data_IF_794405561878
#
_entry.id   IF_794405561878
#
_cell.length_a   1.000
_cell.length_b   1.000
_cell.length_c   1.000
_cell.angle_alpha   90.00
_cell.angle_beta   90.00
_cell.angle_gamma   90.00
#
_symmetry.space_group_name_H-M   'P 1'
#
loop_
_entity.id
_entity.type
_entity.pdbx_description
1 polymer ?
#
# COMPACT_ATOMS: atom_id res chain seq x y z
N UNK A 1 19.64 -0.91 -2.18
CA UNK A 1 18.43 -1.80 -1.38
C UNK A 1 18.54 -3.43 -2.54
N UNK A 2 19.19 -3.34 -4.01
CA UNK A 2 18.97 -4.54 -4.82
C UNK A 2 19.73 -5.12 -4.58
N UNK A 3 20.77 -5.32 -4.22
CA UNK A 3 22.25 -5.53 -4.79
C UNK A 3 22.14 -7.14 -4.89
N UNK A 4 21.49 -8.34 -3.75
CA UNK A 4 21.32 -9.41 -3.98
C UNK A 4 19.93 -9.77 -3.24
N UNK A 5 19.16 -10.02 -4.08
CA UNK A 5 17.91 -10.31 -3.84
C UNK A 5 17.25 -11.87 -4.45
N UNK A 6 16.84 -12.78 -3.43
CA UNK A 6 15.77 -13.63 -3.86
C UNK A 6 14.48 -13.30 -5.22
N UNK A 7 13.93 -12.18 -4.56
CA UNK A 7 12.95 -11.91 -5.59
C UNK A 7 13.77 -10.92 -6.76
N UNK A 8 14.82 -10.24 -6.81
CA UNK A 8 15.47 -9.65 -8.00
C UNK A 8 16.81 -10.05 -8.41
N UNK A 9 16.67 -11.15 -8.76
CA UNK A 9 17.87 -12.19 -8.96
C UNK A 9 18.79 -12.13 -10.53
N UNK A 10 17.85 -10.53 -10.93
CA UNK A 10 18.77 -10.53 -12.08
C UNK A 10 18.43 -8.60 -12.43
N UNK A 11 19.47 -8.19 -13.30
CA UNK A 11 19.18 -7.26 -13.41
C UNK A 11 18.33 -6.28 -14.18
N UNK A 12 17.25 -6.90 -15.03
CA UNK A 12 16.30 -6.77 -16.01
C UNK A 12 15.06 -6.47 -14.11
N UNK A 13 15.20 -7.62 -13.87
CA UNK A 13 14.21 -7.80 -12.61
C UNK A 13 13.86 -6.17 -11.84
N UNK A 14 15.28 -6.24 -11.87
CA UNK A 14 15.74 -4.89 -10.76
C UNK A 14 15.45 -3.85 -11.09
N UNK A 15 15.07 -3.37 -12.42
CA UNK A 15 14.79 -2.15 -12.94
C UNK A 15 13.34 -1.99 -13.05
N UNK A 16 13.14 -2.99 -13.94
CA UNK A 16 11.49 -2.83 -13.85
C UNK A 16 11.18 -3.06 -12.44
N UNK A 17 11.31 -3.62 -11.24
CA UNK A 17 11.06 -3.67 -9.86
C UNK A 17 10.72 -2.48 -9.58
N UNK A 18 11.72 -1.83 -9.45
CA UNK A 18 12.49 -0.47 -8.85
C UNK A 18 11.64 0.67 -9.81
N UNK A 19 11.05 0.61 -11.25
CA UNK A 19 10.16 1.47 -11.56
C UNK A 19 8.85 1.39 -11.38
N UNK A 20 8.16 0.10 -11.12
CA UNK A 20 6.94 -0.40 -10.63
C UNK A 20 6.43 0.00 -9.04
N UNK A 21 7.61 0.05 -7.68
CA UNK A 21 7.92 0.45 -6.75
C UNK A 21 7.61 1.97 -6.76
N UNK A 22 8.08 2.42 -7.82
CA UNK A 22 8.05 3.82 -7.61
C UNK A 22 7.34 4.62 -8.14
N UNK A 23 6.37 4.08 -9.64
CA UNK A 23 5.00 4.32 -10.42
C UNK A 23 4.02 3.38 -9.93
N UNK A 24 3.93 3.04 -8.61
CA UNK A 24 2.70 1.92 -8.46
C UNK A 24 1.90 2.49 -8.22
N UNK A 25 0.65 2.50 -9.07
CA UNK A 25 -0.89 3.26 -8.68
C UNK A 25 -1.55 1.98 -7.66
N UNK A 26 -2.40 2.71 -6.69
CA UNK A 26 -2.99 4.17 -7.15
C UNK A 26 -1.81 5.21 -6.26
N UNK A 27 -1.72 6.21 -7.52
CA UNK A 27 -0.91 7.40 -7.21
C UNK A 27 -1.53 8.36 -6.37
N UNK A 28 -1.04 8.85 -5.28
CA UNK A 28 -1.73 9.16 -4.22
C UNK A 28 -0.51 10.25 -4.19
N UNK A 29 -0.85 11.48 -4.06
CA UNK A 29 0.05 12.97 -3.94
C UNK A 29 0.13 13.09 -2.39
N UNK A 30 -0.37 12.52 -1.41
CA UNK A 30 -0.24 12.77 -0.16
C UNK A 30 0.87 12.19 0.30
N UNK A 31 1.28 10.34 -0.65
CA UNK A 31 2.31 9.68 -0.34
C UNK A 31 3.40 10.35 -0.11
N UNK A 32 3.77 11.03 -1.27
CA UNK A 32 5.11 11.64 -1.88
C UNK A 32 5.95 12.36 -1.13
N UNK A 33 4.90 13.58 -0.04
CA UNK A 33 5.28 14.92 0.51
C UNK A 33 4.88 14.39 1.91
N UNK A 34 4.36 13.69 2.54
CA UNK A 34 4.03 13.64 4.07
C UNK A 34 4.69 12.48 4.72
N UNK A 35 4.66 12.72 5.77
CA UNK A 35 5.76 12.19 6.96
C UNK A 35 5.23 10.84 7.39
N UNK A 36 3.66 11.48 7.77
CA UNK A 36 2.89 10.56 7.94
C UNK A 36 2.78 8.93 7.12
N UNK A 37 3.14 9.47 5.85
CA UNK A 37 3.05 8.07 4.61
C UNK A 37 4.52 7.57 4.70
N UNK A 38 5.23 8.00 5.28
CA UNK A 38 6.38 7.29 5.30
C UNK A 38 6.76 5.76 5.53
N UNK A 39 5.24 5.49 6.45
CA UNK A 39 5.47 4.42 7.04
C UNK A 39 4.99 2.89 5.74
N UNK A 40 4.26 3.70 4.61
CA UNK A 40 4.59 3.04 3.55
C UNK A 40 5.62 2.54 3.43
N UNK A 41 6.37 3.37 2.54
CA UNK A 41 7.78 3.20 2.60
C UNK A 41 9.09 2.49 3.22
N UNK A 42 8.59 2.23 4.31
CA UNK A 42 9.21 1.63 5.31
C UNK A 42 8.84 0.42 5.71
N UNK A 43 7.41 0.06 5.08
CA UNK A 43 6.74 -1.26 5.02
C UNK A 43 7.02 -1.89 4.12
N UNK A 44 7.46 -1.20 2.99
CA UNK A 44 7.72 -2.09 1.59
C UNK A 44 9.12 -2.16 1.74
N UNK A 45 9.86 -1.33 1.95
CA UNK A 45 11.74 -1.38 2.06
C UNK A 45 11.56 -3.22 3.44
N UNK A 46 10.43 -2.89 4.68
CA UNK A 46 10.93 -4.13 5.40
C UNK A 46 10.53 -5.72 4.17
N UNK A 47 9.48 -5.06 3.21
CA UNK A 47 9.39 -6.37 2.64
C UNK A 47 10.48 -7.15 2.02
N UNK A 48 10.90 -6.03 1.29
CA UNK A 48 12.12 -6.07 0.21
C UNK A 48 13.21 -6.88 1.65
N UNK A 49 13.80 -6.53 2.63
CA UNK A 49 14.91 -6.98 3.35
C UNK A 49 14.24 -8.47 3.49
N UNK A 50 13.17 -8.93 3.75
CA UNK A 50 13.20 -10.15 4.08
C UNK A 50 13.50 -11.20 2.52
N UNK A 51 14.07 -10.66 1.32
CA UNK A 51 14.11 -11.44 0.24
C UNK A 51 15.78 -11.48 0.11
N UNK A 52 16.19 -10.37 0.68
CA UNK A 52 18.00 -10.41 0.77
C UNK A 52 18.91 -11.42 1.54
N UNK A 53 19.57 -11.57 0.48
CA UNK A 53 20.62 -13.21 0.87
C UNK A 53 22.31 -12.08 0.59
N UNK A 54 23.25 -12.68 1.25
CA UNK A 54 24.29 -12.61 1.53
C UNK A 54 24.71 -10.97 1.31
N UNK A 55 24.44 -10.87 2.38
CA UNK A 55 24.48 -9.29 3.35
C UNK A 55 25.87 -9.64 3.80
N UNK A 56 26.94 -8.17 3.79
CA UNK A 56 27.87 -7.52 4.16
C UNK A 56 27.19 -7.12 5.58
N UNK A 57 28.47 -7.31 6.73
CA UNK A 57 27.93 -6.51 8.22
C UNK A 57 27.64 -5.03 8.00
N UNK A 58 27.93 -4.26 7.25
CA UNK A 58 27.71 -3.18 7.17
C UNK A 58 25.85 -3.19 7.14
N UNK A 59 26.01 -4.03 5.45
CA UNK A 59 24.40 -3.70 4.95
C UNK A 59 23.35 -4.55 6.21
N UNK A 60 24.03 -5.68 6.83
CA UNK A 60 22.88 -6.05 8.11
C UNK A 60 22.79 -4.80 9.25
N UNK A 61 23.88 -4.05 9.37
CA UNK A 61 23.60 -2.98 10.36
C UNK A 61 22.53 -2.39 10.09
N UNK A 62 22.33 -1.50 8.57
CA UNK A 62 21.58 -1.08 8.06
C UNK A 62 20.27 -1.71 8.14
N UNK A 63 20.25 -2.66 7.67
CA UNK A 63 18.58 -3.24 7.89
C UNK A 63 18.22 -3.36 9.20
N UNK A 64 19.38 -3.45 9.98
CA UNK A 64 18.30 -3.35 11.73
C UNK A 64 17.88 -2.13 12.05
N UNK A 65 18.53 -1.11 11.66
CA UNK A 65 18.19 0.21 11.57
C UNK A 65 17.27 0.43 10.73
N UNK A 66 16.76 -0.15 9.60
CA UNK A 66 15.48 0.49 8.88
C UNK A 66 14.79 -0.17 9.45
N UNK A 67 14.68 -1.89 10.25
CA UNK A 67 13.29 -2.02 10.36
C UNK A 67 13.21 -1.36 12.18
N UNK A 68 13.92 -0.97 12.93
CA UNK A 68 13.67 -0.28 13.80
C UNK A 68 12.78 1.08 13.12
N UNK A 69 13.52 1.68 12.38
CA UNK A 69 12.93 3.18 11.85
C UNK A 69 11.08 2.83 11.52
N UNK A 70 11.16 1.52 11.08
CA UNK A 70 10.28 1.44 10.21
C UNK A 70 8.78 0.49 11.50
N UNK A 71 9.22 -0.15 12.32
CA UNK A 71 8.70 -0.52 13.50
C UNK A 71 8.19 0.41 13.93
N UNK A 72 8.74 1.79 14.42
CA UNK A 72 8.50 2.53 15.04
C UNK A 72 7.52 4.03 14.84
N UNK A 73 7.73 3.90 13.09
CA UNK A 73 6.99 4.45 12.27
C UNK A 73 5.25 4.39 12.00
N UNK A 74 4.90 3.01 12.69
CA UNK A 74 3.61 2.62 12.31
C UNK A 74 3.27 1.10 12.54
N UNK A 75 1.79 1.14 12.63
CA UNK A 75 1.26 -0.41 12.48
C UNK A 75 1.88 -1.30 11.20
N UNK A 76 1.53 -0.90 9.89
CA UNK A 76 1.87 -1.68 8.77
C UNK A 76 2.78 -2.64 8.88
N UNK A 77 4.07 -2.19 9.03
CA UNK A 77 5.82 -2.99 9.12
C UNK A 77 5.42 -4.35 10.19
N UNK A 78 4.62 -3.93 11.67
CA UNK A 78 4.57 -4.65 12.67
C UNK A 78 3.84 -5.92 12.15
N UNK A 79 2.80 -5.58 11.59
CA UNK A 79 1.92 -6.71 10.84
C UNK A 79 2.95 -7.64 9.81
N UNK A 80 4.27 -7.43 9.73
CA UNK A 80 5.01 -8.36 9.09
C UNK A 80 5.55 -9.13 9.40
N UNK A 81 5.54 -9.11 11.44
CA UNK A 81 6.47 -9.91 12.38
C UNK A 81 6.17 -11.98 12.07
N UNK A 82 5.16 -12.08 11.83
CA UNK A 82 5.20 -13.56 11.99
C UNK A 82 6.00 -13.95 10.27
N UNK A 83 6.19 -12.80 9.32
CA UNK A 83 7.41 -13.40 8.38
C UNK A 83 8.12 -13.40 9.08
N UNK A 84 8.67 -12.19 9.59
CA UNK A 84 10.20 -12.42 10.12
C UNK A 84 10.68 -13.14 11.38
N UNK A 85 9.28 -14.05 12.16
CA UNK A 85 9.35 -14.70 13.05
C UNK A 85 9.69 -16.22 11.89
N UNK A 86 8.80 -16.45 11.00
CA UNK A 86 9.58 -17.52 10.17
C UNK A 86 10.34 -17.63 9.11
N UNK A 87 11.21 -16.50 8.94
CA UNK A 87 12.35 -16.14 8.46
C UNK A 87 13.75 -16.16 9.53
N UNK A 88 13.20 -16.30 10.70
CA UNK A 88 14.10 -16.71 11.56
C UNK A 88 14.25 -18.20 11.74
N UNK A 89 13.28 -18.84 12.27
CA UNK A 89 12.68 -20.07 12.31
C UNK A 89 13.63 -20.73 11.44
N UNK A 90 13.12 -20.45 9.84
CA UNK A 90 13.93 -20.75 8.97
C UNK A 90 15.69 -21.08 9.13
N UNK A 91 16.15 -19.88 9.14
CA UNK A 91 17.16 -19.35 8.80
C UNK A 91 18.12 -20.09 10.25
N UNK A 92 17.76 -19.77 11.13
CA UNK A 92 18.31 -19.91 12.28
C UNK A 92 19.61 -18.65 12.55
N UNK A 93 19.84 -17.79 12.39
CA UNK A 93 20.73 -17.48 12.07
C UNK A 93 20.43 -16.01 13.04
N UNK A 94 21.49 -14.94 13.70
CA UNK A 94 21.59 -14.30 14.53
C UNK A 94 21.19 -12.54 13.73
N UNK A 95 20.83 -12.59 12.70
CA UNK A 95 21.00 -11.49 12.24
C UNK A 95 19.19 -11.67 11.63
N UNK A 96 18.30 -12.36 11.60
CA UNK A 96 16.95 -12.95 11.52
C UNK A 96 16.76 -12.61 12.26
N UNK A 97 17.26 -13.33 13.91
CA UNK A 97 16.52 -13.15 15.20
C UNK A 97 16.81 -11.77 15.69
N UNK A 98 17.44 -10.98 15.17
CA UNK A 98 17.96 -9.45 15.74
C UNK A 98 16.52 -8.62 15.25
N UNK A 99 16.44 -8.78 13.57
CA UNK A 99 15.76 -8.54 13.17
C UNK A 99 14.01 -8.63 13.77
N UNK A 100 13.86 -9.89 13.89
CA UNK A 100 12.33 -10.47 14.54
C UNK A 100 12.76 -9.51 15.65
N UNK A 101 13.57 -9.35 16.83
CA UNK A 101 13.15 -8.85 18.00
C UNK A 101 13.28 -7.98 17.79
N UNK A 102 13.41 -6.92 17.16
CA UNK A 102 13.59 -5.10 16.65
C UNK A 102 11.80 -5.34 16.55
N UNK A 103 11.78 -5.43 15.60
CA UNK A 103 10.13 -6.01 15.17
C UNK A 103 9.21 -6.57 16.00
N UNK A 104 9.20 -7.32 16.90
CA UNK A 104 8.68 -7.64 18.11
C UNK A 104 8.71 -6.72 18.93
N UNK A 105 9.59 -6.05 19.55
CA UNK A 105 9.64 -4.77 20.74
C UNK A 105 8.86 -3.75 20.15
N UNK A 106 9.16 -3.38 18.49
CA UNK A 106 8.63 -2.28 17.95
C UNK A 106 6.51 -2.74 18.06
N UNK A 107 6.43 -3.58 17.90
CA UNK A 107 4.99 -4.34 17.45
C UNK A 107 4.30 -4.24 19.18
N UNK A 108 5.14 -4.87 20.23
CA UNK A 108 4.16 -4.90 21.39
C UNK A 108 3.96 -3.21 21.79
N UNK A 109 5.04 -2.27 21.41
CA UNK A 109 4.72 -0.76 21.71
C UNK A 109 3.71 -0.23 21.28
N UNK A 110 3.52 -0.84 19.93
CA UNK A 110 2.66 -0.04 19.05
C UNK A 110 1.26 -0.72 19.64
N UNK A 111 0.95 -2.07 19.68
CA UNK A 111 -0.19 -2.12 20.10
C UNK A 111 -0.60 -2.04 21.65
N UNK A 112 0.46 -1.66 22.62
CA UNK A 112 0.16 -0.79 24.09
C UNK A 112 -0.36 0.41 23.41
N UNK A 113 -0.18 1.65 22.59
CA UNK A 113 -0.44 2.70 22.14
C UNK A 113 -2.09 2.39 21.59
N UNK A 114 -1.83 1.19 20.47
CA UNK A 114 -3.51 0.78 20.34
C UNK A 114 -4.55 0.97 21.03
N UNK A 115 -3.84 -0.04 21.84
CA UNK A 115 -5.24 -0.47 23.34
C UNK A 115 -5.33 0.64 24.26
N UNK A 116 -4.03 1.72 24.72
CA UNK A 116 -4.33 3.06 25.51
C UNK A 116 -5.24 3.91 24.73
N UNK A 117 -4.96 4.26 23.05
CA UNK A 117 -6.00 5.00 22.68
C UNK A 117 -7.49 3.99 22.49
N UNK A 118 -7.79 3.01 22.41
CA UNK A 118 -9.11 2.61 22.27
C UNK A 118 -9.72 2.53 24.05
N UNK A 119 -8.88 2.13 24.76
CA UNK A 119 -9.63 2.73 26.60
C UNK A 119 -9.91 4.17 26.56
N UNK A 120 -8.93 4.98 25.98
CA UNK A 120 -9.22 6.61 26.23
C UNK A 120 -10.26 6.86 25.18
N UNK A 121 -11.27 6.31 24.46
CA UNK A 121 -12.02 6.25 23.54
C UNK A 121 -11.56 8.03 23.05
N UNK A 122 -10.48 7.66 22.35
CA UNK A 122 -9.68 8.72 21.88
C UNK A 122 -10.11 8.18 20.01
N UNK A 123 -9.94 6.69 19.69
CA UNK A 123 -10.26 6.73 18.43
C UNK A 123 -11.67 6.14 18.26
N UNK A 124 -12.33 6.87 16.92
CA UNK A 124 -13.81 6.91 17.03
C UNK A 124 -14.19 5.28 16.74
N UNK A 125 -15.39 4.70 17.40
CA UNK A 125 -15.92 3.55 17.40
C UNK A 125 -15.76 3.09 16.21
N UNK A 126 -15.93 3.57 15.20
CA UNK A 126 -16.01 3.25 13.62
C UNK A 126 -14.86 2.54 13.79
N UNK A 127 -14.00 2.56 14.02
CA UNK A 127 -12.40 1.73 13.12
C UNK A 127 -12.13 0.84 13.71
N UNK A 128 -13.73 -0.05 14.70
CA UNK A 128 -13.17 -1.47 14.78
C UNK A 128 -14.62 -2.44 14.46
N UNK A 129 -15.70 -1.51 13.54
CA UNK A 129 -16.34 -1.95 13.43
C UNK A 129 -16.78 -2.60 11.53
N UNK A 130 -16.28 -3.64 11.82
CA UNK A 130 -15.65 -4.03 10.31
C UNK A 130 -17.47 -4.75 9.74
N UNK A 131 -17.99 -3.95 9.79
CA UNK A 131 -19.44 -3.79 8.27
C UNK A 131 -18.69 -4.40 7.59
N UNK A 132 -19.00 -5.85 6.97
CA UNK A 132 -18.48 -6.45 6.01
C UNK A 132 -19.45 -6.27 4.89
N UNK A 133 -19.49 -5.35 4.27
CA UNK A 133 -20.30 -4.77 3.31
C UNK A 133 -19.88 -5.09 1.79
N UNK A 134 -21.15 -5.38 1.29
CA UNK A 134 -20.90 -5.60 -0.35
C UNK A 134 -19.58 -4.65 -0.69
N UNK A 135 -20.45 -3.24 -0.19
CA UNK A 135 -19.34 -2.00 -0.96
C UNK A 135 -18.03 -1.67 -0.69
N UNK A 136 -17.84 -2.21 0.47
CA UNK A 136 -15.92 -2.62 1.16
C UNK A 136 -15.28 -3.65 0.34
N UNK A 137 -16.03 -4.69 -0.40
CA UNK A 137 -15.75 -5.54 -1.09
C UNK A 137 -15.37 -5.07 -2.29
N UNK A 138 -16.40 -4.30 -3.05
CA UNK A 138 -15.98 -3.79 -4.37
C UNK A 138 -15.06 -3.00 -4.52
N UNK A 139 -15.14 -1.95 -3.43
CA UNK A 139 -14.18 -1.26 -3.07
C UNK A 139 -12.47 -1.62 -3.19
N UNK A 140 -12.24 -2.37 -2.24
CA UNK A 140 -10.89 -3.76 -2.40
C UNK A 140 -11.08 -4.10 -3.70
N UNK A 141 -12.07 -4.59 -4.24
CA UNK A 141 -11.51 -5.21 -6.01
C UNK A 141 -11.26 -4.14 -6.58
N UNK A 142 -11.63 -3.19 -6.39
CA UNK A 142 -11.20 -1.64 -7.69
C UNK A 142 -9.81 -1.54 -7.44
N UNK A 143 -10.24 -0.98 -6.13
CA UNK A 143 -8.34 -0.34 -5.46
C UNK A 143 -7.26 -1.06 -5.08
N UNK A 144 -7.40 -2.57 -5.16
CA UNK A 144 -6.42 -3.11 -4.34
C UNK A 144 -5.56 -4.60 -5.74
N UNK A 145 -6.76 -4.83 -6.66
CA UNK A 145 -6.88 -5.90 -7.64
C UNK A 145 -6.65 -5.29 -8.90
N UNK A 146 -7.45 -4.09 -9.28
CA UNK A 146 -7.92 -3.84 -10.68
C UNK A 146 -6.67 -2.12 -10.76
N UNK A 147 -6.95 -1.19 -9.91
CA UNK A 147 -6.76 -0.14 -9.75
C UNK A 147 -4.90 -0.23 -10.19
N UNK A 148 -4.28 -0.86 -9.50
CA UNK A 148 -2.18 -1.24 -9.37
C UNK A 148 -2.17 -1.62 -10.93
N UNK A 149 -2.81 -2.10 -11.67
CA UNK A 149 -2.21 -2.49 -13.39
C UNK A 149 -3.66 -1.54 -14.31
N UNK A 150 -4.76 -0.90 -13.98
CA UNK A 150 -4.84 -0.24 -15.20
C UNK A 150 -5.36 1.29 -14.90
N UNK A 151 -4.70 1.69 -13.17
CA UNK A 151 -5.36 3.13 -12.93
C UNK A 151 -6.43 3.67 -13.01
N UNK A 152 -6.55 4.67 -12.70
CA UNK A 152 -8.22 5.23 -11.97
C UNK A 152 -8.62 5.63 -13.35
N UNK A 153 -7.89 6.35 -14.18
CA UNK A 153 -8.63 6.99 -15.49
C UNK A 153 -9.05 6.11 -16.30
N UNK A 154 -8.03 5.01 -16.72
CA UNK A 154 -8.15 4.15 -17.76
C UNK A 154 -9.60 3.48 -17.76
N UNK A 155 -9.65 2.93 -15.89
CA UNK A 155 -10.48 2.36 -15.24
C UNK A 155 -11.76 3.03 -15.46
N UNK A 156 -11.87 4.05 -14.90
CA UNK A 156 -12.82 4.99 -15.46
C UNK A 156 -13.54 5.33 -16.71
N UNK A 157 -13.01 5.32 -17.65
CA UNK A 157 -12.62 5.37 -19.04
C UNK A 157 -13.73 4.07 -19.92
N UNK A 158 -13.08 3.22 -19.05
CA UNK A 158 -13.76 1.57 -19.90
C UNK A 158 -14.77 1.40 -19.07
N UNK A 159 -15.22 1.89 -17.87
CA UNK A 159 -16.65 1.64 -17.12
C UNK A 159 -17.66 3.07 -18.02
N UNK A 160 -17.06 3.90 -18.28
CA UNK A 160 -18.39 5.13 -18.82
C UNK A 160 -18.57 4.78 -20.23
N UNK A 161 -17.56 4.71 -21.06
CA UNK A 161 -17.74 4.05 -22.44
C UNK A 161 -17.66 2.88 -22.66
N UNK A 162 -17.67 1.47 -22.22
CA UNK A 162 -17.26 0.47 -23.06
C UNK A 162 -18.51 -0.56 -21.87
N UNK A 163 -18.49 -0.80 -20.71
CA UNK A 163 -19.37 -1.53 -20.03
C UNK A 163 -20.22 -0.65 -19.71
N UNK A 164 -20.96 0.24 -19.25
CA UNK A 164 -21.95 0.87 -19.47
C UNK A 164 -22.69 0.65 -20.54
N UNK A 165 -22.50 0.38 -21.43
CA UNK A 165 -23.24 0.38 -23.17
C UNK A 165 -23.82 -1.38 -22.86
N UNK A 166 -22.58 -2.28 -22.31
CA UNK A 166 -22.89 -3.45 -22.30
C UNK A 166 -23.75 -4.30 -20.88
N UNK A 167 -23.67 -3.63 -19.82
CA UNK A 167 -24.56 -4.13 -18.92
C UNK A 167 -24.86 -2.92 -18.11
N UNK A 168 -26.50 -2.50 -18.24
CA UNK A 168 -27.00 -1.83 -17.48
C UNK A 168 -27.67 -2.18 -16.35
N UNK A 169 -26.45 -2.62 -15.45
CA UNK A 169 -26.67 -3.61 -14.42
C UNK A 169 -25.28 -2.42 -13.12
N UNK A 170 -25.62 -2.18 -11.90
CA UNK A 170 -25.02 -1.15 -11.40
C UNK A 170 -23.81 -1.84 -11.12
N UNK A 171 -22.82 -0.85 -10.96
CA UNK A 171 -21.54 -0.89 -11.12
C UNK A 171 -20.86 -2.14 -10.13
N UNK A 172 -21.08 -1.99 -9.49
CA UNK A 172 -20.86 -3.22 -8.20
C UNK A 172 -21.05 -4.73 -8.48
N UNK A 173 -22.52 -4.79 -9.30
CA UNK A 173 -22.60 -6.39 -9.95
C UNK A 173 -21.49 -6.97 -10.80
N UNK A 174 -21.17 -5.78 -11.59
CA UNK A 174 -19.93 -6.04 -12.58
C UNK A 174 -18.78 -6.46 -12.32
N UNK A 175 -18.10 -5.84 -11.68
CA UNK A 175 -17.19 -5.58 -11.17
C UNK A 175 -17.36 -7.38 -9.93
N UNK A 176 -17.78 -7.38 -9.66
CA UNK A 176 -17.90 -8.75 -8.77
C UNK A 176 -18.20 -9.88 -9.96
N UNK A 177 -18.85 -9.45 -10.88
CA UNK A 177 -18.88 -11.08 -12.17
C UNK A 177 -17.78 -10.98 -12.97
N UNK A 178 -17.02 -10.28 -12.97
CA UNK A 178 -15.62 -10.12 -13.54
C UNK A 178 -14.40 -11.23 -12.45
N UNK A 179 -14.79 -10.60 -11.21
CA UNK A 179 -13.77 -11.41 -9.95
C UNK A 179 -14.45 -12.67 -10.02
N UNK A 180 -15.34 -13.14 -10.25
CA UNK A 180 -16.34 -14.40 -10.20
C UNK A 180 -15.92 -15.06 -11.04
N UNK A 181 -15.86 -15.03 -12.33
CA UNK A 181 -15.27 -15.36 -14.08
C UNK A 181 -13.85 -15.46 -13.25
N UNK A 182 -12.61 -14.45 -13.15
CA UNK A 182 -11.00 -14.70 -12.86
C UNK A 182 -10.93 -16.05 -11.55
N UNK A 183 -11.80 -15.82 -10.49
CA UNK A 183 -11.73 -16.74 -9.51
C UNK A 183 -12.19 -18.67 -10.05
N UNK A 184 -13.32 -18.77 -10.43
CA UNK A 184 -13.63 -19.53 -11.38
C UNK A 184 -12.01 -20.31 -12.43
N UNK A 185 -11.96 -19.57 -13.04
CA UNK A 185 -10.45 -19.98 -14.27
C UNK A 185 -9.43 -20.10 -13.42
N UNK A 186 -9.18 -19.15 -12.33
CA UNK A 186 -8.60 -19.97 -10.68
C UNK A 186 -8.42 -21.23 -10.28
N UNK A 187 -9.97 -21.28 -10.10
CA UNK A 187 -9.99 -22.78 -9.35
C UNK A 187 -9.98 -24.04 -10.87
N UNK A 188 -10.43 -23.64 -11.86
CA UNK A 188 -9.91 -24.94 -12.66
C UNK A 188 -8.71 -25.26 -12.82
N UNK A 189 -7.95 -24.13 -12.83
CA UNK A 189 -6.45 -24.93 -12.74
C UNK A 189 -5.79 -24.98 -11.73
N UNK A 190 -6.79 -24.82 -10.32
CA UNK A 190 -6.30 -24.80 -9.19
C UNK A 190 -4.99 -25.82 -8.88
N UNK A 191 -5.17 -26.84 -9.25
CA UNK A 191 -3.56 -28.24 -8.79
C UNK A 191 -2.83 -28.00 -9.25
N UNK A 192 -2.34 -27.31 -10.29
CA UNK A 192 -1.37 -26.68 -11.27
C UNK A 192 -0.53 -25.50 -10.51
N UNK A 193 -1.40 -24.61 -10.41
CA UNK A 193 -1.55 -23.52 -9.70
C UNK A 193 -1.02 -23.62 -8.38
N UNK A 194 -1.20 -24.39 -7.23
CA UNK A 194 -1.15 -24.61 -6.30
C UNK A 194 0.55 -25.44 -5.93
N UNK A 195 0.50 -26.51 -7.47
CA UNK A 195 1.88 -27.18 -7.05
C UNK A 195 3.24 -26.23 -7.78
N UNK A 196 2.70 -25.42 -8.60
CA UNK A 196 3.65 -24.41 -8.35
C UNK A 196 3.69 -23.38 -8.03
N UNK A 197 2.88 -22.69 -7.07
CA UNK A 197 2.82 -21.62 -5.95
C UNK A 197 3.49 -22.31 -4.81
N UNK A 198 3.48 -23.57 -4.37
CA UNK A 198 4.10 -24.10 -3.29
C UNK A 198 5.62 -25.02 -3.39
N UNK A 199 6.05 -24.79 -4.56
CA UNK A 199 7.27 -24.76 -5.26
C UNK A 199 8.16 -23.78 -4.93
N UNK A 200 7.83 -22.50 -5.37
CA UNK A 200 8.77 -21.43 -5.01
C UNK A 200 8.39 -20.54 -3.79
N UNK A 201 9.52 -20.93 -2.81
CA UNK A 201 9.62 -20.19 -1.70
C UNK A 201 9.02 -18.69 -1.79
N UNK A 202 9.64 -17.80 -2.96
CA UNK A 202 9.85 -16.65 -3.01
C UNK A 202 7.98 -16.05 -3.27
N UNK A 203 7.31 -16.81 -3.98
CA UNK A 203 6.45 -16.42 -4.89
C UNK A 203 5.32 -17.09 -3.31
N UNK A 204 5.12 -17.87 -2.88
CA UNK A 204 4.21 -18.22 -1.27
C UNK A 204 4.77 -16.88 -0.56
N UNK A 205 5.88 -16.53 -0.22
CA UNK A 205 6.49 -15.73 0.73
C UNK A 205 5.49 -14.13 -0.18
N UNK A 206 5.64 -14.21 -1.36
CA UNK A 206 4.53 -12.55 -1.54
C UNK A 206 3.28 -12.32 -1.14
N UNK A 207 2.48 -14.04 -1.76
CA UNK A 207 1.23 -14.18 -1.23
C UNK A 207 0.92 -14.32 0.25
N UNK A 208 1.55 -14.30 0.90
CA UNK A 208 1.41 -14.23 2.54
C UNK A 208 1.36 -12.88 3.05
N UNK A 209 2.53 -11.99 2.20
CA UNK A 209 2.46 -10.63 2.41
C UNK A 209 1.06 -10.10 1.86
N UNK A 210 1.08 -10.14 1.03
CA UNK A 210 -0.48 -9.67 0.58
C UNK A 210 -1.49 -10.40 0.97
N UNK A 211 -1.89 -11.03 1.57
CA UNK A 211 -2.84 -11.83 2.55
C UNK A 211 -2.94 -10.87 3.73
N UNK A 212 -1.68 -10.80 4.48
CA UNK A 212 -1.35 -10.54 5.65
C UNK A 212 -1.87 -8.81 5.20
N UNK A 213 -1.26 -7.92 4.05
CA UNK A 213 -1.50 -6.58 4.35
C UNK A 213 -2.73 -5.98 3.79
N UNK A 214 -3.34 -6.77 2.77
CA UNK A 214 -4.83 -6.93 2.31
C UNK A 214 -5.53 -7.49 4.04
N UNK A 215 -5.60 -8.01 4.53
CA UNK A 215 -6.57 -7.83 5.86
C UNK A 215 -5.96 -6.69 6.75
N UNK A 216 -4.81 -6.59 7.23
CA UNK A 216 -4.94 -5.20 7.75
C UNK A 216 -5.69 -4.15 6.75
N UNK A 217 -5.66 -4.05 5.90
CA UNK A 217 -6.22 -2.59 4.73
C UNK A 217 -7.92 -3.05 5.17
N UNK A 218 -8.52 -4.37 5.24
CA UNK A 218 -9.91 -4.50 5.39
C UNK A 218 -10.24 -4.24 6.87
N UNK A 219 -9.23 -4.70 7.61
CA UNK A 219 -9.83 -4.42 9.17
C UNK A 219 -9.62 -2.89 9.56
N UNK A 220 -8.63 -2.13 8.65
CA UNK A 220 -8.03 -0.75 9.12
C UNK A 220 -8.85 -0.02 8.49
N UNK A 221 -10.05 0.13 7.05
CA UNK A 221 -10.62 0.49 6.39
C UNK A 221 -12.15 0.19 7.06
N UNK A 222 -12.24 -0.54 7.87
CA UNK A 222 -13.79 -0.85 8.76
C UNK A 222 -14.65 0.20 8.13
N UNK A 223 -15.88 0.42 7.66
CA UNK A 223 -16.99 1.15 7.38
C UNK A 223 -16.46 2.48 6.31
N UNK A 224 -15.19 2.64 6.34
CA UNK A 224 -14.56 3.36 5.04
C UNK A 224 -13.49 2.88 4.13
N UNK A 225 -13.71 3.75 3.32
CA UNK A 225 -13.09 3.79 1.91
C UNK A 225 -11.96 3.08 1.90
N UNK A 226 -11.99 1.73 1.37
CA UNK A 226 -10.77 1.24 1.14
C UNK A 226 -10.14 1.69 -0.13
N UNK A 227 -9.25 2.60 -0.17
CA UNK A 227 -8.73 3.24 -1.01
C UNK A 227 -7.65 4.65 -0.52
N UNK A 228 -6.83 5.13 -1.82
CA UNK A 228 -5.90 6.28 -1.40
C UNK A 228 -5.14 4.97 -0.86
N UNK A 229 -4.13 5.64 -0.11
CA UNK A 229 -2.74 5.12 0.45
C UNK A 229 -2.62 4.07 1.06
N UNK A 230 -4.01 3.41 1.62
CA UNK A 230 -4.58 2.31 2.06
C UNK A 230 -4.04 0.60 1.30
N UNK A 231 -4.35 1.63 -0.13
CA UNK A 231 -4.04 0.30 -1.46
C UNK A 231 -2.68 0.02 -1.78
N UNK A 232 -2.14 1.14 -1.47
CA UNK A 232 -0.67 1.17 -2.06
C UNK A 232 0.48 -0.31 -1.66
N UNK A 233 0.44 -0.39 -0.27
CA UNK A 233 1.39 -1.47 -0.24
C UNK A 233 0.90 -2.61 -0.67
N UNK A 234 -0.84 -3.01 -0.57
CA UNK A 234 -0.69 -4.76 -1.45
C UNK A 234 -0.79 -4.63 -2.46
N UNK A 235 -0.90 -3.43 -3.31
CA UNK A 235 -1.28 -2.74 -4.66
C UNK A 235 0.08 -3.11 -5.18
N UNK A 236 1.32 -2.56 -4.52
CA UNK A 236 2.96 -2.95 -4.33
C UNK A 236 3.26 -4.33 -4.71
N UNK A 237 2.81 -5.27 -3.55
CA UNK A 237 3.01 -6.58 -3.33
C UNK A 237 2.52 -7.65 -4.93
N UNK A 238 0.77 -7.50 -5.32
CA UNK A 238 0.58 -7.48 -6.35
C UNK A 238 1.79 -7.48 -7.24
N UNK A 239 1.95 -6.32 -7.93
CA UNK A 239 2.69 -6.30 -8.69
C UNK A 239 4.20 -7.02 -8.71
N UNK A 240 4.44 -6.88 -7.58
CA UNK A 240 5.92 -7.77 -7.47
C UNK A 240 5.74 -9.23 -7.39
N UNK A 241 4.30 -10.20 -7.24
CA UNK A 241 3.90 -11.21 -7.20
C UNK A 241 4.03 -11.33 -9.16
N UNK A 242 2.99 -10.47 -9.80
CA UNK A 242 2.65 -10.82 -11.19
C UNK A 242 4.27 -10.71 -11.98
N UNK A 243 5.63 -9.78 -11.28
CA UNK A 243 6.44 -9.26 -11.47
C UNK A 243 7.79 -10.80 -11.92
N UNK A 244 7.19 -11.50 -10.62
CA UNK A 244 7.92 -12.76 -10.06
C UNK A 244 7.56 -13.54 -10.83
N UNK A 245 6.09 -14.06 -11.45
CA UNK A 245 5.44 -15.16 -11.84
C UNK A 245 5.79 -14.71 -13.52
N UNK A 246 6.38 -13.61 -13.88
CA UNK A 246 6.70 -13.23 -15.29
C UNK A 246 7.98 -13.64 -15.68
N UNK A 247 8.67 -13.59 -14.79
CA UNK A 247 10.12 -14.32 -14.92
C UNK A 247 10.66 -15.86 -15.29
N UNK A 248 9.82 -16.33 -14.01
CA UNK A 248 9.57 -17.46 -13.42
C UNK A 248 8.57 -18.58 -14.45
N UNK A 249 7.67 -17.94 -15.15
CA UNK A 249 6.85 -18.87 -16.27
C UNK A 249 7.66 -19.23 -17.26
N UNK A 250 7.60 -20.55 -18.00
CA UNK A 250 8.37 -21.06 -18.80
C UNK A 250 6.82 -20.81 -20.22
N UNK A 251 5.89 -20.74 -19.81
CA UNK A 251 4.70 -20.36 -20.37
C UNK A 251 4.72 -19.01 -21.32
N UNK A 252 5.17 -19.12 -22.67
CA UNK A 252 5.36 -17.63 -23.19
C UNK A 252 3.71 -16.94 -23.36
N UNK A 253 3.09 -17.80 -23.36
CA UNK A 253 1.87 -16.54 -23.97
C UNK A 253 1.34 -16.36 -22.09
N UNK A 254 1.96 -17.24 -20.96
CA UNK A 254 1.19 -16.32 -20.00
C UNK A 254 2.82 -15.10 -19.51
N UNK A 255 3.68 -15.04 -19.99
CA UNK A 255 4.68 -14.65 -19.89
C UNK A 255 4.41 -13.30 -20.30
N UNK A 256 3.92 -12.92 -21.76
CA UNK A 256 3.23 -11.87 -22.39
C UNK A 256 2.30 -11.43 -21.86
N UNK A 257 1.30 -12.18 -21.43
CA UNK A 257 0.10 -11.81 -20.53
C UNK A 257 0.99 -10.86 -19.41
N UNK A 258 1.47 -11.08 -18.29
CA UNK A 258 2.29 -10.81 -17.30
C UNK A 258 2.87 -8.97 -18.03
N UNK A 259 3.49 -9.41 -18.78
CA UNK A 259 4.83 -8.17 -19.57
C UNK A 259 3.60 -7.14 -19.90
N UNK A 260 2.43 -7.67 -20.52
CA UNK A 260 1.09 -6.70 -20.72
C UNK A 260 0.45 -6.03 -19.61
N UNK A 261 0.41 -6.85 -18.61
CA UNK A 261 -0.03 -6.20 -17.19
C UNK A 261 1.07 -4.95 -16.52
N UNK A 262 1.86 -5.68 -16.58
CA UNK A 262 3.39 -4.99 -16.46
C UNK A 262 3.15 -3.17 -17.00
N UNK A 263 3.77 -3.64 -18.31
CA UNK A 263 2.99 -2.20 -19.10
C UNK A 263 2.30 -1.36 -18.87
N UNK A 264 0.83 -2.12 -18.66
CA UNK A 264 -0.19 -1.03 -18.32
C UNK A 264 -0.04 -0.68 -17.14
N UNK A 265 0.27 -1.12 -15.54
CA UNK A 265 0.77 -0.23 -14.68
C UNK A 265 1.97 0.61 -14.95
N UNK A 266 2.42 0.47 -15.38
CA UNK A 266 3.94 1.61 -15.84
C UNK A 266 3.23 2.63 -16.43
N UNK A 267 2.69 2.84 -17.08
CA UNK A 267 2.20 3.79 -18.27
C UNK A 267 1.01 4.39 -17.51
N UNK A 268 -0.12 3.56 -16.81
CA UNK A 268 -0.65 4.14 -15.75
C UNK A 268 0.03 5.21 -14.63
N UNK A 269 0.93 4.65 -14.20
CA UNK A 269 1.42 4.96 -12.94
C UNK A 269 2.13 6.30 -13.53
N UNK A 270 2.48 6.37 -14.76
CA UNK A 270 3.56 6.99 -15.02
C UNK A 270 2.65 8.74 -15.46
N UNK A 271 1.36 7.97 -16.24
CA UNK A 271 0.45 8.88 -16.35
C UNK A 271 -0.17 9.97 -15.05
N UNK A 272 -0.31 9.01 -14.26
CA UNK A 272 -1.09 9.69 -12.76
C UNK A 272 -0.58 10.49 -11.71
N UNK A 273 1.26 9.88 -12.29
CA UNK A 273 2.19 10.60 -11.73
C UNK A 273 2.40 12.38 -12.64
N UNK A 274 2.00 12.42 -13.13
CA UNK A 274 2.25 13.89 -13.63
C UNK A 274 1.34 14.83 -13.59
N UNK A 275 1.56 16.36 -13.32
CA UNK A 275 0.70 17.35 -12.76
C UNK A 275 -0.28 17.32 -13.97
N UNK A 276 -1.68 17.76 -13.00
CA UNK A 276 -2.71 17.69 -13.87
C UNK A 276 -2.19 18.75 -14.86
N UNK A 277 -2.26 19.15 -16.18
CA UNK A 277 -2.84 19.94 -16.79
C UNK A 277 -3.41 20.95 -16.16
N UNK A 278 -3.52 21.97 -16.72
CA UNK A 278 -4.90 23.24 -16.08
C UNK A 278 -6.46 22.96 -16.39
N UNK A 279 -6.39 22.17 -17.11
CA UNK A 279 -7.57 21.73 -17.91
C UNK A 279 -8.33 20.25 -17.60
N UNK A 280 -7.45 19.97 -16.51
CA UNK A 280 -8.57 18.88 -15.87
C UNK A 280 -8.52 18.90 -14.46
N UNK A 281 -9.82 18.91 -14.18
CA UNK A 281 -10.49 19.03 -12.89
C UNK A 281 -10.51 18.17 -11.79
N UNK A 282 -9.10 17.59 -11.80
CA UNK A 282 -8.49 16.54 -10.70
C UNK A 282 -8.16 17.12 -9.23
N UNK A 283 -9.37 17.20 -8.71
CA UNK A 283 -8.95 18.20 -7.32
C UNK A 283 -7.83 17.92 -6.43
N UNK A 284 -6.73 16.45 -6.82
CA UNK A 284 -5.93 16.25 -5.82
C UNK A 284 -4.47 16.91 -5.75
N UNK A 285 -4.54 17.58 -7.29
CA UNK A 285 -2.77 17.90 -7.46
C UNK A 285 -3.24 19.86 -7.35
N UNK A 286 -4.41 20.32 -6.89
CA UNK A 286 -4.67 21.39 -6.60
C UNK A 286 -4.47 21.56 -4.63
N UNK A 287 -4.06 20.51 -4.42
CA UNK A 287 -3.78 20.46 -2.80
C UNK A 287 -2.36 20.91 -2.76
N UNK A 288 -0.99 20.91 -3.58
CA UNK A 288 0.34 21.50 -3.68
C UNK A 288 0.40 22.67 -4.10
N UNK A 289 -0.91 23.22 -5.55
CA UNK A 289 -0.72 24.46 -5.61
C UNK A 289 -1.85 25.08 -4.95
N UNK A 290 -1.71 25.27 -3.51
CA UNK A 290 -2.88 26.30 -2.51
C UNK A 290 -2.57 27.39 -2.79
N UNK A 291 -2.89 28.16 -3.95
CA UNK A 291 -3.19 29.60 -3.88
C UNK A 291 -3.73 30.63 -2.88
N UNK A 292 -4.80 30.34 -2.27
CA UNK A 292 -5.35 30.54 -0.79
C UNK A 292 -5.10 29.96 0.38
N UNK A 293 -4.24 29.17 0.87
CA UNK A 293 -3.90 28.48 1.75
C UNK A 293 -3.45 29.63 2.80
N UNK A 294 -4.19 29.76 3.63
CA UNK A 294 -3.62 30.55 4.70
C UNK A 294 -1.84 30.41 5.37
N UNK A 295 -1.08 31.20 5.13
CA UNK A 295 0.43 31.06 5.85
C UNK A 295 0.28 31.01 7.17
N UNK A 296 0.52 29.82 7.58
CA UNK A 296 1.07 29.26 8.63
C UNK A 296 1.48 30.62 9.98
N UNK A 297 2.12 30.95 9.68
CA UNK A 297 3.24 32.30 10.36
C UNK A 297 1.52 33.43 10.94
N UNK A 298 1.09 33.54 9.72
CA UNK A 298 -0.37 34.88 9.63
C UNK A 298 -1.60 33.84 10.53
N UNK A 299 -1.32 32.89 10.42
CA UNK A 299 -2.99 32.11 11.22
C UNK A 299 -2.42 32.04 12.93
N UNK A 300 -0.80 31.86 12.84
CA UNK A 300 -0.60 31.36 14.68
C UNK A 300 -0.62 33.26 15.06
N UNK A 301 -0.39 34.35 14.59
CA UNK A 301 -0.43 35.35 14.66
C UNK A 301 -1.92 36.01 14.87
N UNK A 302 -3.17 35.65 13.94
CA UNK A 302 -4.56 35.35 14.13
C UNK A 302 -4.72 35.13 15.74
N UNK A 303 -4.09 33.83 15.93
CA UNK A 303 -4.60 33.07 17.30
C UNK A 303 -4.28 33.29 18.32
N UNK A 304 -2.71 34.05 18.06
CA UNK A 304 -2.50 34.89 19.64
C UNK A 304 -2.94 35.96 19.92
N UNK A 305 -3.48 36.73 18.68
CA UNK A 305 -4.53 37.89 19.15
C UNK A 305 -5.90 37.47 19.67
N UNK A 306 -6.20 36.02 19.31
CA UNK A 306 -7.91 35.50 19.74
C UNK A 306 -7.76 34.08 20.14
N UNK A 307 -7.45 33.67 21.20
CA UNK A 307 -7.28 32.18 21.53
C UNK A 307 -8.32 31.79 20.84
N UNK A 308 -9.41 32.14 20.80
CA UNK A 308 -10.65 31.48 19.90
C UNK A 308 -10.36 31.22 18.72
N UNK A 309 -9.57 31.51 18.06
CA UNK A 309 -9.50 31.69 16.38
C UNK A 309 -9.36 30.28 16.07
N UNK A 310 -10.17 30.20 15.22
CA UNK A 310 -10.15 28.60 14.41
C UNK A 310 -8.92 28.91 13.55
N UNK A 311 -7.85 27.92 13.50
CA UNK A 311 -7.04 28.19 12.75
C UNK A 311 -6.97 27.59 11.82
N UNK A 312 -6.90 27.78 10.19
CA UNK A 312 -7.15 27.36 9.22
C UNK A 312 -5.94 26.41 8.91
N UNK A 313 -5.89 24.97 8.79
CA UNK A 313 -5.10 23.71 8.46
C UNK A 313 -5.46 23.51 7.01
N UNK A 314 -4.16 22.79 6.14
CA UNK A 314 -4.58 21.82 5.58
C UNK A 314 -5.43 20.66 5.61
N UNK A 315 -6.10 20.50 4.50
CA UNK A 315 -6.65 20.96 3.31
C UNK A 315 -7.56 22.17 3.50
N UNK A 316 -7.14 23.41 3.34
CA UNK A 316 -7.93 24.77 3.73
C UNK A 316 -9.23 24.49 2.74
N UNK A 317 -10.62 25.35 2.39
CA UNK A 317 -11.15 25.87 4.12
C UNK A 317 -11.40 24.43 4.34
N UNK A 318 -11.57 23.18 4.38
CA UNK A 318 -12.32 21.61 5.00
C UNK A 318 -12.09 22.05 6.13
N UNK A 319 -10.81 21.92 7.03
CA UNK A 319 -10.72 21.61 7.97
C UNK A 319 -9.91 22.98 8.59
N UNK A 320 -10.55 23.10 10.00
CA UNK A 320 -9.55 23.91 11.25
C UNK A 320 -9.16 23.37 12.19
N UNK A 321 -8.27 24.09 13.18
CA UNK A 321 -8.01 23.44 14.81
C UNK A 321 -8.11 24.61 15.35
N UNK A 322 -8.78 24.00 16.34
CA UNK A 322 -8.70 24.71 17.80
C UNK A 322 -7.31 24.29 18.15
N UNK A 323 -6.46 25.36 18.74
CA UNK A 323 -5.19 25.16 20.09
C UNK A 323 -5.86 25.24 21.02
N UNK A 324 -5.45 24.30 22.05
CA UNK A 324 -6.14 24.43 23.40
C UNK A 324 -4.73 25.55 24.13
N UNK A 325 -5.00 25.94 24.40
CA UNK A 325 -4.16 27.01 25.70
C UNK A 325 -3.44 26.09 26.67
N UNK A 326 -2.50 25.65 26.57
CA UNK A 326 -1.70 25.07 27.35
C UNK A 326 -0.97 26.39 28.48
N UNK A 327 -1.89 26.33 29.55
CA UNK A 327 -1.60 27.33 30.65
C UNK A 327 -0.98 26.36 31.52
N UNK A 328 0.28 27.17 31.28
CA UNK A 328 1.53 26.95 32.31
C UNK A 328 0.98 26.98 33.42
#
# INVERSE_FOLDING_TARGET
>A
LFRESKLFDNNKKKIIGSFLLFFTPPFVPEIWVNSINTQIYLCIGSILILFMINLESFQKKINHIFIFVAGFSGVYTCCLLPLFATNFYIKKNFYNFLNFLILFIASCIQFFFVLQSKISNALPSTVLAADLDVNLMLNYIYNILLKPFFGRQIIHFMWENIISLFLPFNYGYTLLSIFFIILIVLLFNYKKLIGFIIKDKVLLYLIFIFLIVSALVLVGAAGHYVGGRYAVIPGATLLLIVLHMMFKTKMQKIKIAFAVLISFSLISGMYEFRPPTQNVKHQYLKYLDCINCPEWKNEIKKWKKDNQYMIGIWPYPRKQMRLKNFVN
#
